data_IF_638179067623
#
_entry.id   IF_638179067623
#
_cell.length_a   1.000
_cell.length_b   1.000
_cell.length_c   1.000
_cell.angle_alpha   90.00
_cell.angle_beta   90.00
_cell.angle_gamma   90.00
#
_symmetry.space_group_name_H-M   'P 1'
#
loop_
_entity.id
_entity.type
_entity.pdbx_description
1 polymer ?
#
# COMPACT_ATOMS: atom_id res chain seq x y z
N UNK A 1 11.30 17.54 -12.44
CA UNK A 1 10.01 17.18 -11.82
C UNK A 1 9.85 15.75 -13.16
N UNK A 2 10.00 14.67 -12.36
CA UNK A 2 9.98 13.19 -12.70
C UNK A 2 8.09 13.11 -12.73
N UNK A 3 7.65 12.84 -13.88
CA UNK A 3 6.15 12.67 -13.89
C UNK A 3 6.31 11.32 -13.18
N UNK A 4 5.71 11.29 -11.94
CA UNK A 4 5.57 9.98 -11.14
C UNK A 4 4.20 9.01 -11.54
N UNK A 5 4.68 8.22 -12.06
CA UNK A 5 3.64 7.61 -13.21
C UNK A 5 3.00 6.82 -12.06
N UNK A 6 0.98 7.38 -11.65
CA UNK A 6 0.52 6.86 -11.07
C UNK A 6 -1.29 6.57 -12.04
N UNK A 7 -1.38 5.21 -11.27
CA UNK A 7 -2.41 5.02 -12.48
C UNK A 7 -3.49 5.11 -11.33
N UNK A 8 -4.32 5.50 -11.91
CA UNK A 8 -5.70 5.45 -10.83
C UNK A 8 -6.66 3.92 -11.43
N UNK A 9 -7.03 2.89 -10.22
CA UNK A 9 -7.72 2.03 -10.07
C UNK A 9 -9.12 2.16 -9.55
N UNK A 10 -9.73 1.84 -10.14
CA UNK A 10 -11.42 1.83 -9.39
C UNK A 10 -10.98 0.12 -8.73
N UNK A 11 -11.66 0.32 -7.45
CA UNK A 11 -12.14 -0.32 -7.02
C UNK A 11 -13.21 -1.03 -7.05
N UNK A 12 -13.67 -1.69 -8.23
CA UNK A 12 -15.28 -2.33 -8.55
C UNK A 12 -15.07 -3.83 -8.00
N UNK A 13 -16.06 -4.34 -7.46
CA UNK A 13 -16.36 -5.79 -7.74
C UNK A 13 -16.10 -6.63 -9.09
N UNK A 14 -15.31 -7.01 -9.52
CA UNK A 14 -15.76 -8.05 -11.32
C UNK A 14 -16.39 -9.14 -10.96
N UNK A 15 -17.86 -8.66 -11.36
CA UNK A 15 -18.84 -9.96 -11.59
C UNK A 15 -18.21 -11.31 -12.47
N UNK A 16 -16.95 -11.69 -11.80
CA UNK A 16 -16.58 -12.92 -13.05
C UNK A 16 -17.03 -14.34 -12.20
N UNK A 17 -17.89 -14.62 -12.28
CA UNK A 17 -18.96 -15.73 -11.61
C UNK A 17 -17.78 -16.92 -12.13
N UNK A 18 -16.68 -17.29 -12.00
CA UNK A 18 -15.71 -18.19 -11.62
C UNK A 18 -15.65 -19.15 -10.00
N UNK A 19 -15.80 -20.43 -10.22
CA UNK A 19 -15.53 -21.10 -8.77
C UNK A 19 -13.96 -20.71 -8.31
N UNK A 20 -13.60 -19.73 -7.93
CA UNK A 20 -12.36 -19.39 -7.17
C UNK A 20 -12.64 -20.20 -5.70
N UNK A 21 -11.30 -20.74 -5.43
CA UNK A 21 -11.22 -21.72 -4.10
C UNK A 21 -10.84 -19.88 -3.43
N UNK A 22 -12.64 -20.13 -2.66
CA UNK A 22 -12.97 -18.67 -1.60
C UNK A 22 -11.77 -18.84 -0.36
N UNK A 23 -10.93 -19.61 -0.18
CA UNK A 23 -9.58 -19.13 0.41
C UNK A 23 -8.35 -18.18 0.14
N UNK A 24 -8.30 -18.76 -1.02
CA UNK A 24 -7.23 -17.64 -1.62
C UNK A 24 -7.88 -16.41 -1.70
N UNK A 25 -9.50 -15.69 -2.11
CA UNK A 25 -9.66 -14.25 -2.22
C UNK A 25 -9.65 -14.02 -0.67
N UNK A 26 -10.44 -14.31 0.19
CA UNK A 26 -10.25 -13.96 1.31
C UNK A 26 -9.00 -13.86 1.84
N UNK A 27 -8.38 -14.93 1.66
CA UNK A 27 -6.08 -14.08 1.96
C UNK A 27 -6.03 -12.91 0.92
N UNK A 28 -6.53 -12.93 0.29
CA UNK A 28 -5.98 -11.73 -1.30
C UNK A 28 -6.43 -10.39 -0.55
N UNK A 29 -8.01 -10.68 -0.08
CA UNK A 29 -8.68 -9.44 -0.05
C UNK A 29 -7.82 -8.87 1.56
N UNK A 30 -8.13 -9.75 2.50
CA UNK A 30 -6.86 -9.81 4.27
C UNK A 30 -6.01 -8.79 3.71
N UNK A 31 -4.98 -9.44 2.68
CA UNK A 31 -3.68 -8.87 2.42
C UNK A 31 -3.88 -7.06 1.77
N UNK A 32 -4.67 -6.83 1.25
CA UNK A 32 -4.94 -5.78 0.30
C UNK A 32 -5.67 -4.79 1.34
N UNK A 33 -6.33 -5.53 2.43
CA UNK A 33 -6.67 -4.45 3.55
C UNK A 33 -5.84 -4.07 4.43
N UNK A 34 -5.10 -5.02 4.55
CA UNK A 34 -4.00 -4.35 5.56
C UNK A 34 -2.58 -3.73 5.13
N UNK A 35 -2.24 -3.70 3.78
CA UNK A 35 -2.08 -2.94 2.90
C UNK A 35 -2.76 -1.47 2.72
N UNK A 36 -3.73 -1.42 3.25
CA UNK A 36 -4.89 0.00 3.60
C UNK A 36 -5.40 0.49 2.47
N UNK A 37 -5.36 -0.84 1.80
CA UNK A 37 -7.01 -0.78 0.52
C UNK A 37 -8.26 -0.95 1.12
N UNK A 38 -9.12 0.34 0.29
CA UNK A 38 -10.42 -0.20 0.73
C UNK A 38 -11.15 -0.28 -0.24
N UNK A 39 -12.42 -1.10 -0.07
CA UNK A 39 -13.42 -1.74 -1.16
C UNK A 39 -14.01 -0.42 -1.63
N UNK A 40 -14.16 -0.38 -3.03
CA UNK A 40 -14.89 0.34 -3.27
C UNK A 40 -14.57 1.74 -3.69
N UNK A 41 -13.09 2.45 -3.21
CA UNK A 41 -12.49 3.06 -3.42
C UNK A 41 -11.09 3.32 -4.69
N UNK A 42 -11.42 4.74 -5.67
CA UNK A 42 -10.38 4.72 -6.33
C UNK A 42 -9.24 5.04 -5.73
N UNK A 43 -8.44 4.10 -6.05
CA UNK A 43 -6.67 5.12 -5.61
C UNK A 43 -6.03 4.40 -6.52
N UNK A 44 -4.62 5.83 -6.53
CA UNK A 44 -3.76 5.86 -7.43
C UNK A 44 -2.06 4.67 -7.06
N UNK A 45 -2.33 4.27 -8.36
CA UNK A 45 -1.52 3.03 -7.79
C UNK A 45 0.11 3.51 -8.33
N UNK A 46 1.15 3.20 -8.03
CA UNK A 46 2.29 3.83 -8.98
C UNK A 46 4.01 3.61 -7.78
N UNK A 47 4.89 4.23 -8.56
CA UNK A 47 6.23 4.48 -7.69
C UNK A 47 6.15 5.85 -7.46
N UNK A 48 6.83 6.61 -6.28
CA UNK A 48 6.66 7.94 -5.62
C UNK A 48 8.24 8.11 -5.56
N UNK A 49 8.80 8.75 -5.98
CA UNK A 49 10.24 9.59 -5.43
C UNK A 49 10.49 9.71 -3.94
N UNK A 50 11.20 9.79 -3.13
CA UNK A 50 10.96 9.41 -1.54
C UNK A 50 12.64 9.15 -0.84
N UNK A 51 12.80 9.90 0.00
CA UNK A 51 14.21 9.59 1.09
C UNK A 51 13.63 9.28 2.27
N UNK A 52 14.32 8.32 3.05
CA UNK A 52 13.82 7.73 4.39
C UNK A 52 14.43 9.13 5.09
N UNK A 53 13.55 9.64 6.07
CA UNK A 53 13.89 10.71 7.09
C UNK A 53 13.63 9.76 8.58
N UNK A 54 13.40 8.72 8.79
CA UNK A 54 13.79 8.05 10.16
C UNK A 54 12.97 6.91 10.27
N UNK A 55 13.06 5.92 11.16
CA UNK A 55 12.31 5.15 11.56
C UNK A 55 11.58 5.13 12.92
N UNK A 56 10.08 4.39 12.18
CA UNK A 56 9.00 4.31 13.21
C UNK A 56 9.38 2.82 14.22
N UNK A 57 9.12 3.18 15.74
CA UNK A 57 9.51 2.28 16.70
C UNK A 57 8.21 2.00 17.26
N UNK A 58 7.08 2.90 17.16
CA UNK A 58 6.02 2.44 17.80
C UNK A 58 5.36 1.49 17.75
N UNK A 59 5.25 0.33 18.35
CA UNK A 59 4.42 -1.25 18.12
C UNK A 59 2.89 -1.08 18.46
N UNK A 60 1.97 0.08 18.22
CA UNK A 60 0.42 0.29 18.06
C UNK A 60 0.23 0.88 16.99
N UNK A 61 -1.26 0.57 16.73
CA UNK A 61 -1.83 1.06 15.47
C UNK A 61 -1.67 0.12 14.28
N UNK A 62 -2.22 0.74 13.21
CA UNK A 62 -2.64 -0.12 12.06
C UNK A 62 -1.21 -0.08 10.97
N UNK A 63 -0.12 0.97 11.42
CA UNK A 63 1.37 1.04 10.78
C UNK A 63 2.04 1.05 12.14
N UNK A 64 2.36 0.06 12.56
CA UNK A 64 3.57 -0.11 14.04
C UNK A 64 4.77 -0.58 13.14
N UNK A 65 5.95 -0.55 14.04
CA UNK A 65 7.26 -0.01 13.69
C UNK A 65 7.72 -1.48 13.38
N UNK A 66 7.26 -2.65 13.71
CA UNK A 66 7.90 -3.71 13.03
C UNK A 66 7.77 -3.95 12.04
N UNK A 67 6.51 -3.81 11.21
CA UNK A 67 5.68 -3.80 9.76
C UNK A 67 6.29 -2.60 8.63
N UNK A 68 5.97 -1.56 9.29
CA UNK A 68 6.54 -0.57 8.60
C UNK A 68 7.47 0.93 9.55
N UNK A 69 8.57 0.06 9.59
CA UNK A 69 9.56 0.40 10.06
C UNK A 69 9.94 2.22 9.75
N UNK A 70 9.67 2.26 8.25
CA UNK A 70 10.98 3.68 7.33
C UNK A 70 9.39 4.63 7.85
N UNK A 71 10.33 6.08 7.87
CA UNK A 71 9.79 7.00 7.84
C UNK A 71 10.06 7.76 6.45
N UNK A 72 9.39 7.89 5.30
CA UNK A 72 9.77 8.41 4.34
C UNK A 72 9.17 9.80 3.50
N UNK A 73 9.65 11.06 3.50
CA UNK A 73 9.49 12.19 2.79
C UNK A 73 8.72 11.88 1.59
N UNK A 74 8.20 12.34 0.32
CA UNK A 74 7.34 12.69 -0.88
C UNK A 74 6.79 13.55 -1.03
N UNK A 75 6.33 13.79 -2.39
CA UNK A 75 6.00 15.11 -2.65
C UNK A 75 4.50 14.98 -1.97
N UNK A 76 3.86 14.08 -1.61
CA UNK A 76 2.23 13.98 -0.92
C UNK A 76 2.89 14.01 0.72
N UNK A 77 3.90 14.20 1.04
CA UNK A 77 4.23 14.29 2.74
C UNK A 77 4.89 13.46 2.88
N UNK A 78 5.34 12.77 4.49
CA UNK A 78 6.02 12.21 5.45
C UNK A 78 4.76 10.55 5.18
N UNK A 79 5.44 9.45 4.75
CA UNK A 79 4.33 7.93 5.14
C UNK A 79 5.08 7.40 5.90
N UNK A 80 4.70 6.54 6.60
CA UNK A 80 5.36 4.46 7.18
C UNK A 80 5.19 3.98 5.73
N UNK A 81 6.54 3.60 5.96
CA UNK A 81 6.64 2.04 4.66
C UNK A 81 6.90 1.16 5.53
N UNK A 82 6.78 -0.09 4.59
CA UNK A 82 7.41 -1.31 5.34
C UNK A 82 8.64 -1.58 4.53
N UNK A 83 9.59 -2.79 4.48
CA UNK A 83 10.51 -2.48 3.62
C UNK A 83 10.55 -2.68 2.08
N UNK A 84 9.61 -3.63 2.02
CA UNK A 84 8.88 -4.25 0.81
C UNK A 84 8.62 -3.49 0.00
N UNK A 85 7.67 -1.92 0.50
CA UNK A 85 7.07 -0.67 -0.09
C UNK A 85 8.15 -0.19 -0.95
N UNK A 86 9.07 0.15 -0.53
CA UNK A 86 10.44 0.71 -0.58
C UNK A 86 11.64 -0.01 -1.86
N UNK A 87 11.69 0.73 -3.19
CA UNK A 87 13.13 0.04 -4.02
C UNK A 87 13.79 1.09 -3.80
N UNK A 88 15.24 0.58 -3.66
CA UNK A 88 16.45 1.41 -4.31
C UNK A 88 16.02 2.11 -5.86
N UNK A 89 16.95 3.09 -5.93
CA UNK A 89 16.77 4.19 -7.06
C UNK A 89 17.62 3.41 -7.88
#
# INVERSE_FOLDING_TARGET
>A
MNAQHLVLVQGGRMDDNSPADHTCIEEAVTHAIHAGFRIGQPVRIGRVDGHVVGYNIGHFGSFSGDSYPLLVRTAFGVAKCSVGEVAAA
#
